data_IF_840949961479
#
_entry.id   IF_840949961479
#
_cell.length_a   1.000
_cell.length_b   1.000
_cell.length_c   1.000
_cell.angle_alpha   90.00
_cell.angle_beta   90.00
_cell.angle_gamma   90.00
#
_symmetry.space_group_name_H-M   'P 1'
#
loop_
_entity.id
_entity.type
_entity.pdbx_description
1 polymer ?
#
# COMPACT_ATOMS: atom_id res chain seq x y z
N UNK A 1 -25.90 27.33 -19.30
CA UNK A 1 -25.09 27.77 -18.65
C UNK A 1 -25.76 27.74 -17.01
N UNK A 2 -25.62 27.57 -16.08
CA UNK A 2 -24.72 26.59 -15.85
C UNK A 2 -24.46 25.74 -14.76
N UNK A 3 -23.64 25.10 -15.10
CA UNK A 3 -22.47 23.84 -14.16
C UNK A 3 -23.10 23.53 -12.86
N UNK A 4 -23.42 21.84 -13.11
CA UNK A 4 -23.41 20.80 -11.95
C UNK A 4 -22.49 21.04 -11.43
N UNK A 5 -22.43 21.34 -9.64
CA UNK A 5 -21.61 20.70 -8.51
C UNK A 5 -21.06 18.97 -8.44
N UNK A 6 -20.09 19.04 -9.71
CA UNK A 6 -19.04 17.89 -8.87
C UNK A 6 -19.11 18.31 -7.47
N UNK A 7 -19.32 16.79 -6.79
CA UNK A 7 -19.02 17.03 -5.65
C UNK A 7 -17.39 16.05 -5.37
N UNK A 8 -16.16 16.19 -4.64
CA UNK A 8 -14.83 15.98 -4.85
C UNK A 8 -15.27 14.50 -4.00
N UNK A 9 -15.37 13.29 -4.28
CA UNK A 9 -16.11 12.25 -3.49
C UNK A 9 -15.74 11.36 -4.20
N UNK A 10 -14.15 11.32 -5.31
CA UNK A 10 -13.60 10.09 -6.10
C UNK A 10 -12.37 10.18 -7.17
N UNK A 11 -11.52 10.72 -5.82
CA UNK A 11 -10.32 10.57 -6.41
C UNK A 11 -9.47 9.00 -5.77
N UNK A 12 -9.64 7.99 -6.09
CA UNK A 12 -9.44 6.75 -5.89
C UNK A 12 -8.17 6.73 -7.57
N UNK A 13 -6.90 6.79 -6.86
CA UNK A 13 -5.86 6.35 -8.09
C UNK A 13 -5.64 4.96 -8.04
N UNK A 14 -5.87 4.30 -9.29
CA UNK A 14 -6.25 2.70 -9.58
C UNK A 14 -4.45 2.12 -9.89
N UNK A 15 -4.04 1.67 -8.86
CA UNK A 15 -2.48 0.48 -9.35
C UNK A 15 -3.52 -0.36 -10.08
N UNK A 16 -3.19 -0.49 -11.39
CA UNK A 16 -3.84 -1.93 -12.17
C UNK A 16 -2.58 -2.50 -11.89
N UNK A 17 -3.10 -3.88 -10.99
CA UNK A 17 -2.76 -5.04 -11.26
C UNK A 17 -3.73 -5.93 -11.96
N UNK A 18 -3.23 -6.58 -13.11
CA UNK A 18 -3.31 -7.91 -13.22
C UNK A 18 -3.84 -8.95 -12.79
N UNK A 19 -5.17 -9.34 -12.24
CA UNK A 19 -5.05 -10.66 -11.49
C UNK A 19 -5.92 -11.92 -12.34
N UNK A 20 -4.62 -12.87 -12.81
CA UNK A 20 -4.57 -14.05 -13.85
C UNK A 20 -5.67 -15.16 -12.86
N UNK A 21 -6.64 -15.61 -12.64
CA UNK A 21 -7.29 -16.68 -12.12
C UNK A 21 -6.90 -17.95 -12.70
N UNK A 22 -6.91 -18.05 -13.73
CA UNK A 22 -6.38 -19.18 -14.31
C UNK A 22 -5.08 -19.21 -14.41
N UNK A 23 -4.11 -18.92 -14.78
CA UNK A 23 -2.86 -19.38 -14.13
C UNK A 23 -2.48 -19.19 -12.06
N UNK A 24 -3.63 -18.57 -11.40
CA UNK A 24 -3.21 -18.21 -9.97
C UNK A 24 -2.24 -16.93 -10.28
N UNK A 25 -1.85 -16.00 -11.09
CA UNK A 25 -0.87 -15.13 -11.19
C UNK A 25 -1.34 -13.93 -11.07
N UNK A 26 -0.52 -12.84 -10.28
CA UNK A 26 -0.87 -11.21 -10.41
C UNK A 26 0.13 -10.80 -11.38
N UNK A 27 -0.11 -10.04 -12.47
CA UNK A 27 0.73 -9.36 -12.98
C UNK A 27 0.62 -7.91 -13.22
N UNK A 28 1.77 -7.22 -12.77
CA UNK A 28 2.57 -5.74 -12.75
C UNK A 28 3.83 -5.37 -13.56
N UNK A 29 3.61 -4.40 -14.49
CA UNK A 29 5.05 -4.33 -15.08
C UNK A 29 5.92 -5.21 -15.61
N UNK A 30 5.24 -6.43 -16.41
CA UNK A 30 6.04 -7.26 -17.22
C UNK A 30 6.37 -8.43 -15.82
N UNK A 31 5.81 -8.40 -14.52
CA UNK A 31 6.56 -9.22 -13.75
C UNK A 31 4.94 -10.05 -13.52
N UNK A 32 5.45 -11.58 -13.21
CA UNK A 32 4.17 -12.34 -13.05
C UNK A 32 4.56 -12.60 -11.31
N UNK A 33 3.72 -12.50 -10.37
CA UNK A 33 3.55 -13.03 -9.18
C UNK A 33 2.57 -13.92 -8.22
N UNK A 34 2.80 -15.36 -8.71
CA UNK A 34 2.33 -16.50 -7.98
C UNK A 34 0.82 -16.00 -6.75
N UNK A 35 0.17 -16.23 -6.84
CA UNK A 35 -1.05 -16.30 -6.10
C UNK A 35 -1.07 -17.14 -4.78
N UNK A 36 -0.15 -18.50 -5.37
CA UNK A 36 0.56 -19.34 -4.13
C UNK A 36 1.76 -19.25 -3.96
N UNK A 37 2.44 -18.68 -3.36
CA UNK A 37 3.95 -18.86 -3.08
C UNK A 37 4.39 -20.04 -2.11
N UNK A 38 5.39 -20.61 -2.16
CA UNK A 38 5.90 -21.94 -0.83
C UNK A 38 6.68 -20.97 0.05
N UNK A 39 5.78 -20.81 0.73
CA UNK A 39 6.78 -20.67 2.41
C UNK A 39 7.98 -20.71 2.62
N UNK A 40 8.41 -19.24 2.55
CA UNK A 40 10.01 -19.31 3.01
C UNK A 40 10.18 -19.14 4.65
N UNK A 41 10.80 -20.32 5.26
CA UNK A 41 11.26 -20.26 6.56
C UNK A 41 12.35 -19.28 6.30
N UNK A 42 12.31 -18.32 7.26
CA UNK A 42 13.35 -17.35 7.74
C UNK A 42 13.67 -15.76 7.42
N UNK A 43 12.85 -15.54 6.54
CA UNK A 43 12.59 -13.89 5.81
C UNK A 43 12.16 -13.02 7.12
N UNK A 44 13.15 -12.12 7.90
CA UNK A 44 12.44 -11.16 8.25
C UNK A 44 11.97 -9.75 7.62
N UNK A 45 10.73 -10.19 8.59
CA UNK A 45 9.91 -9.01 8.14
C UNK A 45 10.17 -7.58 8.41
N UNK A 46 9.69 -6.74 7.31
CA UNK A 46 10.44 -5.22 7.42
C UNK A 46 8.99 -4.55 8.11
N UNK A 47 9.14 -3.75 9.12
CA UNK A 47 8.18 -2.34 9.65
C UNK A 47 8.41 -1.84 8.88
N UNK A 48 6.71 -1.07 9.09
CA UNK A 48 6.44 0.40 8.12
C UNK A 48 6.20 1.25 8.95
N UNK A 49 7.00 2.53 9.26
CA UNK A 49 7.15 3.71 10.04
C UNK A 49 6.03 4.51 9.18
N UNK A 50 5.45 5.45 10.26
CA UNK A 50 5.25 6.49 9.98
C UNK A 50 5.42 7.73 9.24
N UNK A 51 5.38 8.13 8.14
CA UNK A 51 6.61 9.58 8.13
C UNK A 51 5.77 10.71 8.23
N UNK A 52 4.58 11.26 8.55
CA UNK A 52 4.63 12.10 9.46
C UNK A 52 2.94 12.19 10.47
N UNK A 53 2.97 12.74 11.54
CA UNK A 53 1.63 13.11 12.07
C UNK A 53 0.73 12.80 11.90
N UNK A 54 -0.63 11.47 11.73
CA UNK A 54 -1.74 11.47 11.28
C UNK A 54 -2.51 11.51 11.66
N UNK A 55 -4.04 11.46 11.38
CA UNK A 55 -5.22 11.02 11.95
C UNK A 55 -5.80 10.10 11.59
N UNK A 56 -6.16 9.09 11.67
CA UNK A 56 -7.09 8.00 11.33
C UNK A 56 -8.57 8.21 11.11
N UNK A 57 -9.43 9.12 10.46
CA UNK A 57 -11.04 9.57 11.45
C UNK A 57 -11.63 8.04 11.75
N UNK A 58 -12.47 8.38 12.75
CA UNK A 58 -13.49 7.22 13.37
C UNK A 58 -14.02 6.58 12.24
N UNK A 59 -14.33 5.39 12.52
CA UNK A 59 -15.35 4.40 11.37
C UNK A 59 -14.59 4.52 10.11
N UNK A 60 -13.72 5.12 9.52
CA UNK A 60 -13.19 5.39 8.28
C UNK A 60 -11.87 4.62 8.12
N UNK A 61 -11.90 4.34 6.35
CA UNK A 61 -10.56 3.94 5.58
C UNK A 61 -9.48 5.30 5.14
N UNK A 62 -8.51 5.03 5.49
CA UNK A 62 -7.39 6.04 5.14
C UNK A 62 -6.31 5.46 4.50
N UNK A 63 -5.73 6.04 3.33
CA UNK A 63 -4.25 5.97 3.05
C UNK A 63 -3.20 6.49 4.14
N UNK A 64 -2.58 5.90 4.38
CA UNK A 64 -0.90 6.54 5.01
C UNK A 64 0.37 6.10 4.50
N UNK A 65 1.06 7.19 4.79
CA UNK A 65 2.45 7.38 3.88
C UNK A 65 3.13 6.87 4.99
N UNK A 66 3.89 5.60 4.69
CA UNK A 66 4.91 4.46 5.29
C UNK A 66 6.15 5.00 5.07
N UNK A 67 7.12 4.57 5.74
CA UNK A 67 8.54 4.37 5.65
C UNK A 67 8.79 2.96 6.07
N UNK A 68 9.58 2.15 5.18
CA UNK A 68 10.44 1.00 5.25
C UNK A 68 11.59 0.75 6.24
N UNK A 69 11.57 -0.11 7.46
CA UNK A 69 12.40 0.22 7.89
C UNK A 69 13.77 -0.35 7.62
N UNK A 70 14.05 -1.25 6.75
CA UNK A 70 14.99 -1.62 5.71
C UNK A 70 14.30 -1.63 4.47
N UNK A 71 14.28 -0.19 3.61
CA UNK A 71 13.91 -0.52 2.37
C UNK A 71 15.05 -1.11 1.23
N UNK A 72 14.62 -1.54 0.32
CA UNK A 72 15.39 -2.87 -1.11
C UNK A 72 15.81 -3.58 -0.32
N UNK A 73 15.27 -4.49 1.28
CA UNK A 73 15.45 -5.74 1.88
C UNK A 73 15.12 -6.81 0.43
N UNK A 74 13.58 -6.16 -0.10
CA UNK A 74 12.90 -7.39 -0.85
C UNK A 74 12.52 -6.08 -1.59
N UNK A 75 12.12 -6.54 -2.98
CA UNK A 75 11.00 -5.33 -4.13
C UNK A 75 9.74 -5.52 -3.71
N UNK A 76 9.06 -6.77 -3.50
CA UNK A 76 7.64 -6.95 -3.41
C UNK A 76 6.94 -7.35 -1.47
N UNK A 77 6.42 -6.81 -1.43
CA UNK A 77 5.57 -7.48 -0.35
C UNK A 77 4.16 -6.78 -0.07
N UNK A 78 3.82 -8.17 0.79
CA UNK A 78 2.31 -7.83 1.56
C UNK A 78 2.53 -7.33 2.92
N UNK A 79 1.68 -5.91 3.06
CA UNK A 79 1.62 -5.06 4.18
C UNK A 79 0.80 -6.03 4.74
N UNK A 80 1.35 -6.07 6.31
CA UNK A 80 -0.02 -6.88 7.68
C UNK A 80 0.03 -5.97 8.50
N UNK A 81 -0.70 -7.14 9.63
CA UNK A 81 -1.18 -5.90 11.12
C UNK A 81 0.02 -6.38 11.46
N UNK A 82 0.82 -5.06 12.12
CA UNK A 82 1.51 -5.21 13.32
C UNK A 82 1.40 -6.20 14.22
N UNK A 83 1.93 -7.52 14.71
CA UNK A 83 1.18 -8.30 15.91
C UNK A 83 1.59 -7.92 17.07
N UNK A 84 2.95 -7.01 17.37
CA UNK A 84 3.11 -6.74 18.45
C UNK A 84 2.37 -4.90 19.20
N UNK A 85 1.49 -4.50 17.75
CA UNK A 85 1.30 -3.33 18.13
C UNK A 85 -0.55 -3.37 18.12
N UNK A 86 -1.13 -4.28 18.73
CA UNK A 86 -2.72 -4.54 18.31
C UNK A 86 -3.32 -3.25 18.62
N UNK A 87 -3.48 -2.51 17.99
CA UNK A 87 -4.13 -1.07 18.31
C UNK A 87 -5.49 -1.65 18.44
N UNK A 88 -6.58 -2.15 19.50
CA UNK A 88 -7.74 -2.48 19.48
C UNK A 88 -8.82 -1.75 18.36
N UNK A 89 -9.41 -2.21 17.06
CA UNK A 89 -10.24 -1.73 16.48
C UNK A 89 -9.77 -0.95 15.04
N UNK A 90 -7.92 -0.81 14.92
CA UNK A 90 -7.80 -0.31 13.75
C UNK A 90 -6.98 -1.53 13.24
N UNK A 91 -7.37 -2.01 11.50
CA UNK A 91 -7.35 -2.93 10.92
C UNK A 91 -5.88 -2.32 9.70
N UNK A 92 -5.16 -2.83 9.33
CA UNK A 92 -4.21 -2.90 7.86
C UNK A 92 -4.84 -3.60 6.62
N UNK A 93 -5.37 -3.28 6.18
CA UNK A 93 -5.68 -4.39 4.46
C UNK A 93 -4.25 -4.39 3.65
N UNK A 94 -4.19 -5.82 3.59
CA UNK A 94 -2.96 -6.61 3.02
C UNK A 94 -3.52 -6.15 1.41
N UNK A 95 -2.21 -5.47 1.16
CA UNK A 95 -1.56 -4.49 -0.10
C UNK A 95 -0.26 -5.10 -0.38
N UNK A 96 -0.34 -5.49 -1.83
CA UNK A 96 0.89 -5.90 -2.05
C UNK A 96 1.89 -4.42 -2.65
N UNK A 97 2.93 -3.88 -2.10
CA UNK A 97 3.65 -2.73 -1.88
C UNK A 97 5.15 -3.40 -2.78
N UNK A 98 5.55 -2.29 -3.26
CA UNK A 98 7.50 -1.95 -3.63
C UNK A 98 7.83 -1.31 -2.81
N UNK A 99 8.96 -2.19 -1.92
CA UNK A 99 9.65 -1.80 -1.22
C UNK A 99 10.83 -1.08 -1.29
N UNK A 100 10.85 -0.80 -3.24
CA UNK A 100 12.36 0.01 -3.40
C UNK A 100 11.82 1.06 -3.21
N UNK A 101 10.07 1.38 -2.90
CA UNK A 101 10.45 2.79 -3.11
C UNK A 101 10.48 3.27 -1.54
N UNK A 102 11.03 4.87 -1.66
CA UNK A 102 11.32 5.88 -0.18
C UNK A 102 9.92 5.61 0.88
N UNK A 103 8.79 5.24 0.10
CA UNK A 103 7.56 5.84 0.20
C UNK A 103 6.39 5.08 0.07
N UNK A 104 5.83 4.23 0.85
CA UNK A 104 4.69 3.25 0.43
C UNK A 104 3.24 3.66 1.13
N UNK A 105 2.36 2.98 0.50
CA UNK A 105 0.68 3.69 0.67
C UNK A 105 0.33 2.35 1.78
N UNK A 106 -0.08 2.63 3.11
CA UNK A 106 -0.29 1.52 4.12
C UNK A 106 -1.68 2.03 3.97
N UNK A 107 -2.84 1.34 3.76
CA UNK A 107 -4.35 1.16 3.96
C UNK A 107 -4.84 0.67 4.83
N UNK A 108 -5.49 1.76 5.82
CA UNK A 108 -5.98 1.10 7.18
C UNK A 108 -7.48 1.50 7.60
N UNK A 109 -8.43 0.60 8.25
CA UNK A 109 -9.52 0.63 8.58
C UNK A 109 -9.78 1.17 10.14
N UNK A 110 -10.20 2.24 10.57
CA UNK A 110 -10.47 2.37 11.83
C UNK A 110 -12.00 1.96 12.16
N UNK A 111 -12.12 0.94 12.91
CA UNK A 111 -13.69 0.15 13.69
C UNK A 111 -13.87 1.31 14.59
N UNK A 112 -12.70 2.33 15.57
CA UNK A 112 -13.21 2.82 16.20
C UNK A 112 -14.84 3.65 16.45
N UNK A 113 -14.99 4.03 17.31
CA UNK A 113 -15.99 5.36 17.12
C UNK A 113 -15.04 6.50 17.67
N UNK A 114 -13.72 6.70 17.46
CA UNK A 114 -12.93 8.04 18.17
C UNK A 114 -11.74 7.30 17.05
N UNK A 115 -11.09 9.02 16.98
CA UNK A 115 -10.43 8.59 15.68
C UNK A 115 -8.82 8.27 16.03
N UNK A 116 -8.08 7.86 15.67
CA UNK A 116 -6.72 7.32 16.03
C UNK A 116 -5.50 8.64 15.17
N UNK A 117 -4.80 8.82 16.43
CA UNK A 117 -3.28 9.36 16.29
C UNK A 117 -2.60 8.37 15.98
N UNK A 118 -1.74 9.05 15.05
CA UNK A 118 -0.34 8.36 14.91
C UNK A 118 0.71 9.18 14.92
N UNK A 119 1.62 9.22 15.68
CA UNK A 119 2.89 10.07 15.75
C UNK A 119 4.06 9.68 14.31
N UNK A 120 5.07 10.71 14.06
CA UNK A 120 5.65 10.20 12.97
C UNK A 120 6.80 9.06 13.81
N UNK A 121 7.37 8.02 13.19
CA UNK A 121 8.06 6.78 13.57
C UNK A 121 7.11 5.87 14.32
N UNK A 122 6.27 6.02 14.67
CA UNK A 122 5.33 4.89 15.09
C UNK A 122 4.97 3.59 13.85
N UNK A 123 4.96 2.58 14.58
CA UNK A 123 4.67 1.10 13.44
C UNK A 123 3.54 1.05 13.40
N UNK A 124 2.73 1.29 11.85
CA UNK A 124 1.84 1.05 11.23
C UNK A 124 1.56 -0.32 10.37
N UNK A 125 2.09 -0.91 9.76
CA UNK A 125 2.55 -2.24 9.42
C UNK A 125 3.58 -3.10 9.11
N UNK A 126 3.37 -4.43 9.37
CA UNK A 126 4.79 -5.09 9.01
C UNK A 126 4.72 -5.49 7.16
N UNK A 127 5.81 -5.99 7.08
CA UNK A 127 5.60 -6.63 5.29
C UNK A 127 6.24 -7.59 5.66
N UNK A 128 5.36 -8.54 4.52
CA UNK A 128 6.59 -10.06 4.12
C UNK A 128 6.49 -10.35 3.06
N UNK A 129 7.84 -10.44 2.59
CA UNK A 129 8.21 -10.49 1.16
C UNK A 129 7.30 -11.76 0.47
N UNK A 130 7.23 -10.82 -1.17
CA UNK A 130 6.89 -12.01 -2.00
C UNK A 130 8.28 -12.53 -2.64
N UNK A 131 8.14 -13.83 -2.42
CA UNK A 131 9.32 -14.61 -2.69
C UNK A 131 9.12 -15.10 -4.23
N UNK A 132 8.35 -15.74 -4.77
CA UNK A 132 8.30 -15.70 -6.03
C UNK A 132 7.63 -14.87 -7.34
N UNK A 133 8.58 -13.99 -7.15
CA UNK A 133 8.47 -13.31 -8.36
C UNK A 133 9.08 -13.98 -9.96
N UNK A 134 8.35 -14.19 -10.99
CA UNK A 134 8.94 -14.35 -12.08
C UNK A 134 8.90 -13.77 -13.27
N UNK A 135 10.07 -13.67 -13.79
CA UNK A 135 10.26 -12.62 -15.06
C UNK A 135 9.67 -13.12 -15.81
N UNK A 136 8.31 -12.08 -16.60
CA UNK A 136 7.81 -13.03 -17.60
C UNK A 136 9.00 -12.35 -19.27
N UNK A 137 9.21 -13.85 -20.47
CA UNK A 137 9.89 -13.39 -21.23
C UNK A 137 9.69 -12.22 -22.16
N UNK A 138 9.95 -11.02 -21.93
CA UNK A 138 10.12 -9.80 -22.49
C UNK A 138 9.47 -9.77 -24.17
N UNK A 139 8.18 -10.27 -25.03
CA UNK A 139 8.23 -9.34 -26.03
C UNK A 139 7.37 -7.97 -26.09
N UNK A 140 7.51 -7.15 -24.72
CA UNK A 140 6.42 -5.80 -24.91
C UNK A 140 7.21 -4.85 -24.02
N UNK A 141 8.05 -3.79 -24.56
CA UNK A 141 8.46 -2.68 -23.92
C UNK A 141 7.59 -1.84 -22.60
N UNK A 142 7.78 -2.15 -21.71
CA UNK A 142 7.16 -1.36 -20.67
C UNK A 142 6.88 -0.70 -19.11
N UNK A 143 8.57 -1.26 -18.87
CA UNK A 143 9.24 -0.64 -17.38
C UNK A 143 8.68 0.77 -16.69
N UNK A 144 8.75 1.23 -17.67
CA UNK A 144 8.30 2.91 -17.17
C UNK A 144 7.43 3.42 -17.02
N UNK A 145 5.83 2.56 -16.81
CA UNK A 145 4.83 2.74 -16.50
C UNK A 145 4.66 2.29 -14.95
N UNK A 146 5.22 1.93 -14.14
CA UNK A 146 5.31 1.69 -12.22
C UNK A 146 5.57 2.69 -11.42
N UNK A 147 6.57 3.36 -12.16
CA UNK A 147 6.86 4.70 -11.44
C UNK A 147 5.88 5.47 -11.43
N UNK A 148 5.62 5.79 -12.25
CA UNK A 148 4.17 7.03 -12.39
C UNK A 148 3.53 6.58 -12.10
N UNK A 149 2.68 5.58 -11.29
CA UNK A 149 1.43 4.82 -11.28
C UNK A 149 1.75 4.39 -9.47
N UNK A 150 2.50 4.70 -8.55
CA UNK A 150 3.09 4.67 -7.28
C UNK A 150 2.80 6.36 -6.85
N UNK A 151 3.60 7.61 -8.27
CA UNK A 151 3.67 8.78 -7.50
C UNK A 151 2.31 9.02 -7.63
N UNK A 152 1.54 8.54 -8.10
CA UNK A 152 0.18 9.21 -8.14
C UNK A 152 -0.51 8.51 -7.32
N UNK A 153 -0.26 7.74 -6.20
CA UNK A 153 -0.72 7.82 -4.46
C UNK A 153 0.23 8.68 -3.81
N UNK A 154 1.12 8.93 -4.08
CA UNK A 154 1.61 10.05 -3.24
C UNK A 154 0.76 11.36 -3.45
N UNK A 155 -0.12 11.77 -4.88
CA UNK A 155 -0.64 12.82 -5.02
C UNK A 155 -1.96 12.96 -4.09
N UNK A 156 -2.36 12.01 -4.30
CA UNK A 156 -3.93 12.01 -3.52
C UNK A 156 -4.18 11.98 -1.69
N UNK A 157 -2.43 12.14 -1.28
CA UNK A 157 -2.38 12.18 -0.03
C UNK A 157 -2.26 13.77 -0.04
N UNK A 158 -2.22 14.52 -0.69
CA UNK A 158 -2.36 15.95 -0.48
C UNK A 158 -3.72 16.69 -0.83
N UNK A 159 -4.56 16.21 -1.51
CA UNK A 159 -5.77 16.00 -1.48
C UNK A 159 -6.73 15.79 -0.57
N UNK A 160 -6.34 14.45 0.52
CA UNK A 160 -7.24 14.28 1.52
C UNK A 160 -6.68 15.44 2.25
N UNK A 161 -5.62 16.22 2.31
CA UNK A 161 -4.90 17.31 3.50
C UNK A 161 -6.07 18.51 3.31
N UNK A 162 -6.90 18.58 2.41
CA UNK A 162 -7.02 19.95 1.57
C UNK A 162 -8.99 19.94 1.91
N UNK A 163 -9.05 18.56 2.40
CA UNK A 163 -10.60 18.29 2.84
C UNK A 163 -11.24 18.05 3.88
N UNK A 164 -9.96 18.14 4.81
CA UNK A 164 -10.15 17.49 6.16
C UNK A 164 -9.77 19.67 7.28
N UNK A 165 -10.36 19.96 6.54
CA UNK A 165 -10.21 22.12 6.96
C UNK A 165 -11.53 22.31 6.87
#
# INVERSE_FOLDING_TARGET
WARGRETAHDAKARVNFKVDLEKNEIRTGGEEIPLFSASVQHSKSCSVLVKKRTIIPARSECLIQGIPEAPGQFRYAVTDFPSQVSQKGVLVAATLVDLEMEVIPVRVLNLNNKPKILDKGDVIATCEPVVDIVARPQGFSGAQHLQSTLENLQILNEEQRTAVR
#
